data_IF_486154319285
#
_entry.id   IF_486154319285
#
_cell.length_a   1.000
_cell.length_b   1.000
_cell.length_c   1.000
_cell.angle_alpha   90.00
_cell.angle_beta   90.00
_cell.angle_gamma   90.00
#
_symmetry.space_group_name_H-M   'P 1'
#
loop_
_entity.id
_entity.type
_entity.pdbx_description
1 polymer ?
#
# COMPACT_ATOMS: atom_id res chain seq x y z
N UNK A 1 -52.71 -3.07 68.57
CA UNK A 1 -52.07 -3.99 69.05
C UNK A 1 -50.95 -4.00 68.22
N UNK A 2 -49.67 -4.11 68.44
CA UNK A 2 -48.57 -4.94 69.08
C UNK A 2 -48.72 -6.21 68.71
N UNK A 3 -47.55 -6.63 68.36
CA UNK A 3 -46.27 -7.12 68.98
C UNK A 3 -45.38 -7.56 67.87
N UNK A 4 -44.21 -7.07 67.48
CA UNK A 4 -42.92 -7.88 67.80
C UNK A 4 -42.91 -9.38 67.59
N UNK A 5 -41.80 -10.06 66.42
CA UNK A 5 -39.91 -9.69 65.98
C UNK A 5 -39.65 -10.49 65.66
N UNK A 6 -38.86 -10.39 64.63
CA UNK A 6 -37.07 -10.48 64.41
C UNK A 6 -36.49 -11.94 64.02
N UNK A 7 -35.30 -11.77 63.39
CA UNK A 7 -34.26 -12.55 63.40
C UNK A 7 -34.27 -13.94 61.79
N UNK A 8 -33.80 -14.17 61.04
CA UNK A 8 -32.32 -13.15 61.17
C UNK A 8 -31.57 -13.60 59.48
N UNK A 9 -30.66 -12.90 59.28
CA UNK A 9 -29.61 -12.98 58.36
C UNK A 9 -29.01 -14.07 57.78
N UNK A 10 -28.57 -14.36 56.54
CA UNK A 10 -27.71 -14.99 55.65
C UNK A 10 -26.91 -14.17 55.04
N UNK A 11 -25.45 -14.20 55.24
CA UNK A 11 -24.70 -13.69 55.04
C UNK A 11 -23.99 -14.25 53.50
N UNK A 12 -23.25 -14.26 52.33
CA UNK A 12 -22.69 -15.14 51.95
C UNK A 12 -21.84 -13.70 51.31
N UNK A 13 -20.35 -13.64 51.73
CA UNK A 13 -18.73 -13.07 51.46
C UNK A 13 -18.10 -14.04 50.28
N UNK A 14 -17.25 -13.64 49.86
CA UNK A 14 -16.50 -14.19 48.75
C UNK A 14 -15.39 -15.17 48.69
N UNK A 15 -15.35 -15.77 47.26
CA UNK A 15 -13.88 -16.24 47.10
C UNK A 15 -13.41 -15.63 45.50
N UNK A 16 -12.13 -14.90 46.47
CA UNK A 16 -11.22 -14.61 45.51
C UNK A 16 -10.32 -16.05 45.38
N UNK A 17 -9.73 -16.36 44.15
CA UNK A 17 -8.95 -17.27 43.67
C UNK A 17 -8.07 -16.36 42.43
N UNK A 18 -7.13 -15.98 42.28
CA UNK A 18 -5.87 -15.56 41.52
C UNK A 18 -5.50 -16.90 40.63
N UNK A 19 -5.37 -17.11 39.62
CA UNK A 19 -3.98 -17.83 38.65
C UNK A 19 -3.26 -17.14 37.97
N UNK A 20 -2.13 -16.85 37.80
CA UNK A 20 -1.30 -16.23 37.13
C UNK A 20 -1.42 -16.99 36.02
N UNK A 21 -0.36 -16.73 34.83
CA UNK A 21 -0.49 -17.13 33.29
C UNK A 21 0.52 -15.55 32.65
N UNK A 22 1.69 -15.88 32.78
CA UNK A 22 2.49 -15.04 31.73
C UNK A 22 2.91 -15.83 30.54
N UNK A 23 3.18 -14.50 28.97
CA UNK A 23 3.72 -14.93 28.45
C UNK A 23 2.06 -14.89 27.00
N UNK A 24 2.52 -14.51 25.39
CA UNK A 24 3.47 -14.57 24.69
C UNK A 24 2.50 -13.57 23.54
N UNK A 25 3.29 -12.46 23.05
CA UNK A 25 3.07 -11.82 22.06
C UNK A 25 3.17 -12.90 20.80
N UNK A 26 2.03 -12.91 20.25
CA UNK A 26 1.71 -13.43 18.89
C UNK A 26 1.92 -12.00 17.81
N UNK A 27 2.30 -12.13 17.46
CA UNK A 27 2.38 -11.55 16.07
C UNK A 27 1.79 -12.32 15.27
N UNK A 28 0.38 -11.46 14.80
CA UNK A 28 -0.15 -12.42 13.53
C UNK A 28 -0.46 -11.23 12.67
N UNK A 29 0.64 -11.50 11.20
CA UNK A 29 0.43 -10.82 10.07
C UNK A 29 -0.93 -10.71 9.95
N UNK A 30 -1.72 -10.05 9.98
CA UNK A 30 -3.05 -10.01 9.12
C UNK A 30 -3.24 -9.67 8.02
N UNK A 31 -3.27 -10.98 7.34
CA UNK A 31 -3.61 -10.63 5.84
C UNK A 31 -5.05 -9.97 5.62
N UNK A 32 -5.23 -8.76 5.71
CA UNK A 32 -5.99 -8.15 5.69
C UNK A 32 -6.71 -7.93 4.13
N UNK A 33 -8.08 -8.48 4.19
CA UNK A 33 -8.54 -9.35 2.90
C UNK A 33 -9.60 -7.94 2.32
N UNK A 34 -9.05 -6.88 1.69
CA UNK A 34 -9.31 -5.96 1.41
C UNK A 34 -10.95 -6.33 0.18
N UNK A 35 -11.97 -5.84 0.81
CA UNK A 35 -13.39 -5.73 0.27
C UNK A 35 -13.47 -4.61 -0.53
N UNK A 36 -14.39 -4.69 -1.96
CA UNK A 36 -14.93 -3.47 -1.92
C UNK A 36 -15.56 -2.21 -1.46
N UNK A 37 -15.86 -2.76 -0.63
CA UNK A 37 -16.94 -1.66 0.39
C UNK A 37 -15.78 -0.34 1.34
N UNK A 38 -14.59 -0.69 1.18
CA UNK A 38 -13.54 -0.37 2.39
C UNK A 38 -12.56 0.23 1.61
N UNK A 39 -13.01 1.44 1.06
CA UNK A 39 -12.06 2.53 0.24
C UNK A 39 -12.72 4.08 1.22
N UNK A 40 -12.79 4.01 2.47
CA UNK A 40 -13.11 5.65 3.30
C UNK A 40 -12.72 6.94 1.93
N UNK A 41 -13.44 7.75 1.94
CA UNK A 41 -14.10 9.02 1.73
C UNK A 41 -12.58 9.34 2.62
N UNK A 42 -11.54 9.06 2.98
CA UNK A 42 -10.32 10.17 3.82
C UNK A 42 -9.25 10.12 2.66
N UNK A 43 -8.27 10.94 3.23
CA UNK A 43 -6.65 10.27 2.89
C UNK A 43 -6.70 8.85 3.10
N UNK A 44 -6.93 8.55 1.11
CA UNK A 44 -6.24 7.12 1.10
C UNK A 44 -4.73 6.50 1.55
N UNK A 45 -4.97 5.74 2.28
CA UNK A 45 -3.53 5.05 3.05
C UNK A 45 -3.21 4.28 1.94
N UNK A 46 -1.94 4.49 1.48
CA UNK A 46 -1.20 3.17 0.36
C UNK A 46 -0.35 2.85 1.13
N UNK A 47 0.34 1.41 0.83
CA UNK A 47 1.65 1.19 1.05
C UNK A 47 2.69 1.66 -0.06
N UNK A 48 3.93 1.79 0.76
CA UNK A 48 4.97 2.22 0.16
C UNK A 48 6.30 1.29 0.16
N UNK A 49 6.99 0.99 -0.07
CA UNK A 49 8.03 0.09 0.22
C UNK A 49 9.53 0.27 -0.71
N UNK A 50 10.61 0.98 0.22
CA UNK A 50 11.74 1.80 -0.34
C UNK A 50 13.00 1.15 0.37
N UNK A 51 14.14 1.95 -0.35
CA UNK A 51 15.59 2.16 0.26
C UNK A 51 15.09 3.77 1.28
N UNK A 52 14.87 3.80 2.18
CA UNK A 52 14.54 4.60 3.52
C UNK A 52 16.43 5.12 3.45
N UNK A 53 16.61 6.53 3.34
CA UNK A 53 17.55 7.40 4.09
C UNK A 53 17.43 8.30 4.93
N UNK A 54 18.15 8.60 5.66
CA UNK A 54 18.04 10.51 6.15
C UNK A 54 19.41 10.70 6.56
N UNK A 55 19.61 11.63 6.22
CA UNK A 55 21.15 13.15 5.61
C UNK A 55 20.45 14.35 5.42
N UNK A 56 21.43 14.89 6.37
CA UNK A 56 21.69 16.07 6.16
C UNK A 56 20.42 16.63 6.48
N UNK A 57 19.18 16.31 7.73
CA UNK A 57 18.23 17.05 7.84
C UNK A 57 16.73 16.83 6.93
N UNK A 58 17.26 15.79 5.82
CA UNK A 58 16.21 15.43 5.14
C UNK A 58 16.18 13.68 5.20
N UNK A 59 14.07 13.08 4.97
CA UNK A 59 14.60 11.51 4.85
C UNK A 59 13.99 11.81 3.44
N UNK A 60 14.28 10.96 2.82
CA UNK A 60 13.67 10.04 1.69
C UNK A 60 13.38 8.54 1.50
N UNK A 61 12.09 8.17 0.96
CA UNK A 61 12.51 6.76 -0.01
C UNK A 61 12.34 6.87 -1.26
N UNK A 62 13.28 5.85 -1.60
CA UNK A 62 13.17 5.43 -3.10
C UNK A 62 12.47 4.05 -3.04
N UNK A 63 10.77 4.30 -3.46
CA UNK A 63 10.24 3.34 -3.72
C UNK A 63 10.62 2.35 -5.17
N UNK A 64 10.25 1.08 -4.24
CA UNK A 64 11.22 -0.29 -5.18
C UNK A 64 9.96 -0.62 -6.81
N UNK A 65 9.14 0.06 -6.73
CA UNK A 65 8.08 -0.55 -7.67
C UNK A 65 7.94 0.74 -8.54
N UNK A 66 7.91 2.25 -7.84
CA UNK A 66 7.53 3.36 -9.21
C UNK A 66 9.23 3.37 -9.74
N UNK A 67 9.75 2.92 -8.47
CA UNK A 67 11.60 4.13 -8.87
C UNK A 67 11.54 5.27 -8.53
N UNK A 68 9.98 5.90 -7.90
CA UNK A 68 10.38 7.19 -7.83
C UNK A 68 11.28 7.63 -6.02
N UNK A 69 11.96 8.94 -5.92
CA UNK A 69 12.38 9.52 -5.15
C UNK A 69 11.45 10.31 -4.41
N UNK A 70 10.73 9.72 -3.27
CA UNK A 70 9.77 10.48 -2.39
C UNK A 70 10.48 11.07 -1.14
N UNK A 71 10.84 12.49 -1.52
CA UNK A 71 10.99 13.31 0.18
C UNK A 71 9.87 12.79 0.75
N UNK A 72 10.40 12.29 2.41
CA UNK A 72 9.61 12.16 3.25
C UNK A 72 9.21 13.74 4.24
N UNK A 73 7.80 13.97 3.97
CA UNK A 73 7.29 14.79 5.10
C UNK A 73 7.53 14.86 6.45
N UNK A 74 8.43 16.15 6.98
CA UNK A 74 8.43 15.56 9.00
C UNK A 74 7.16 15.83 9.45
N UNK A 75 6.11 14.91 9.24
CA UNK A 75 5.27 15.61 10.33
C UNK A 75 4.30 14.05 9.83
N UNK A 76 3.41 13.73 10.68
CA UNK A 76 2.93 12.02 11.31
C UNK A 76 3.35 12.04 12.18
N UNK A 77 3.47 10.08 11.06
CA UNK A 77 4.46 9.32 12.20
C UNK A 77 5.64 9.40 11.79
N UNK A 78 6.64 10.55 10.74
CA UNK A 78 7.93 10.60 10.54
C UNK A 78 8.65 10.38 11.92
N UNK A 79 8.65 10.83 12.91
CA UNK A 79 9.70 10.83 14.01
C UNK A 79 9.48 9.41 14.64
N UNK A 80 8.47 8.43 14.53
CA UNK A 80 8.92 7.28 14.86
C UNK A 80 10.09 6.16 14.09
N UNK A 81 9.48 6.57 12.93
CA UNK A 81 10.26 6.10 11.43
C UNK A 81 11.73 6.40 11.95
N UNK A 82 11.89 7.66 11.55
CA UNK A 82 13.60 8.35 12.23
C UNK A 82 14.06 7.38 13.35
N UNK A 83 13.59 7.51 14.51
CA UNK A 83 13.70 7.00 15.92
C UNK A 83 14.51 5.49 15.13
N UNK A 84 13.24 4.73 15.10
CA UNK A 84 13.90 3.48 14.30
C UNK A 84 14.91 2.86 13.55
N UNK A 85 15.07 3.93 12.36
CA UNK A 85 16.07 4.11 11.38
C UNK A 85 17.67 4.15 12.27
N UNK A 86 17.58 5.29 13.20
CA UNK A 86 19.15 5.46 14.11
C UNK A 86 18.76 4.50 15.34
N UNK A 87 18.19 3.82 15.39
CA UNK A 87 18.22 2.58 16.50
C UNK A 87 18.94 1.69 15.54
N UNK A 88 18.96 1.54 14.02
CA UNK A 88 19.69 0.50 13.44
C UNK A 88 21.05 1.34 13.41
N UNK A 89 21.73 1.88 13.91
CA UNK A 89 22.95 2.94 13.43
C UNK A 89 23.74 2.42 11.95
N UNK A 90 22.27 3.01 11.29
CA UNK A 90 22.86 3.08 9.96
C UNK A 90 24.47 4.20 9.92
N UNK A 91 25.69 3.37 8.57
CA UNK A 91 26.64 4.29 8.18
C UNK A 91 25.48 5.73 7.21
N UNK A 92 26.71 6.72 7.55
CA UNK A 92 26.61 8.22 6.94
C UNK A 92 25.95 7.48 5.04
N UNK A 93 24.43 8.23 4.97
CA UNK A 93 23.76 7.88 4.00
C UNK A 93 23.46 6.56 3.55
N UNK A 94 23.30 5.39 4.54
CA UNK A 94 23.20 3.96 4.48
C UNK A 94 21.49 4.00 4.04
N UNK A 95 21.26 3.52 3.12
CA UNK A 95 20.04 3.57 2.81
C UNK A 95 19.43 1.83 3.64
N UNK A 96 18.10 2.01 3.58
CA UNK A 96 17.66 0.68 4.28
C UNK A 96 16.17 0.35 4.05
N UNK A 97 15.97 -0.49 3.31
CA UNK A 97 15.07 -1.32 3.02
C UNK A 97 13.92 -1.05 4.32
N UNK A 98 12.64 0.08 3.84
CA UNK A 98 11.26 0.18 4.70
C UNK A 98 10.10 -0.12 4.09
N UNK A 99 9.29 -0.57 4.68
CA UNK A 99 7.48 -0.76 4.66
C UNK A 99 7.14 0.51 5.08
N UNK A 100 6.03 1.36 4.54
CA UNK A 100 5.54 2.17 5.47
C UNK A 100 4.41 2.43 4.98
N UNK A 101 3.33 2.74 5.81
CA UNK A 101 1.79 3.10 5.43
C UNK A 101 1.96 4.67 5.08
N UNK A 102 1.39 5.24 4.37
CA UNK A 102 0.98 6.78 4.02
C UNK A 102 -0.08 7.15 2.68
N UNK A 103 0.32 8.45 2.29
CA UNK A 103 -0.27 8.80 1.06
C UNK A 103 0.85 10.58 0.50
N UNK A 104 0.76 10.51 -0.43
CA UNK A 104 1.59 11.91 -1.03
C UNK A 104 0.23 13.03 -0.73
N UNK A 105 1.26 13.82 -0.26
CA UNK A 105 0.92 15.67 -0.39
C UNK A 105 1.54 16.73 -0.98
N UNK A 106 0.88 17.41 -1.72
CA UNK A 106 1.41 18.52 -2.12
C UNK A 106 2.70 19.13 -0.71
N UNK A 107 4.18 19.42 -1.84
CA UNK A 107 5.15 20.58 -0.64
C UNK A 107 4.77 21.25 -0.46
N UNK A 108 4.98 22.13 0.99
CA UNK A 108 4.60 23.50 1.26
C UNK A 108 5.35 24.58 0.45
N UNK A 109 4.60 25.55 -0.38
CA UNK A 109 5.00 26.39 -1.00
C UNK A 109 6.39 27.12 -0.99
N UNK A 110 7.18 26.84 -0.08
CA UNK A 110 8.31 27.76 0.27
C UNK A 110 9.72 26.58 0.13
N UNK A 111 9.11 25.32 0.56
CA UNK A 111 10.11 24.35 -0.28
C UNK A 111 10.41 24.16 -1.12
N UNK A 112 11.57 23.63 -1.31
CA UNK A 112 12.57 23.10 -2.31
C UNK A 112 12.55 21.62 -2.39
N UNK A 113 12.63 21.46 -3.68
CA UNK A 113 12.14 19.77 -4.42
C UNK A 113 11.53 19.79 -4.95
N UNK A 114 10.80 18.37 -4.94
CA UNK A 114 10.01 17.63 -5.93
C UNK A 114 8.46 18.31 -5.32
N UNK A 115 7.24 18.26 -6.15
CA UNK A 115 6.14 18.80 -5.97
C UNK A 115 5.07 17.97 -4.98
N UNK A 116 5.72 16.42 -4.73
CA UNK A 116 4.84 15.83 -3.83
C UNK A 116 6.00 15.34 -2.61
N UNK A 117 5.63 15.06 -1.71
CA UNK A 117 5.68 14.36 -0.36
C UNK A 117 5.18 13.28 0.16
N UNK A 118 5.88 12.39 0.62
CA UNK A 118 4.94 11.14 1.15
C UNK A 118 5.23 11.59 2.88
N UNK A 119 3.79 11.83 3.42
CA UNK A 119 3.19 12.11 4.78
C UNK A 119 3.18 10.55 5.04
N UNK A 120 4.01 10.14 6.14
CA UNK A 120 3.98 8.45 6.84
C UNK A 120 2.94 8.27 8.18
N UNK A 121 1.73 7.45 7.52
CA UNK A 121 0.63 7.71 8.21
C UNK A 121 0.96 6.29 9.59
N UNK A 122 1.89 5.15 9.38
CA UNK A 122 2.12 4.04 9.83
C UNK A 122 4.00 3.31 9.45
N UNK A 123 4.59 2.89 10.05
CA UNK A 123 6.01 1.53 9.98
C UNK A 123 5.43 0.70 9.95
N UNK A 124 5.66 -0.39 8.95
CA UNK A 124 5.25 -1.37 8.87
C UNK A 124 6.87 -2.54 9.02
N UNK A 125 8.29 -1.98 8.92
CA UNK A 125 8.82 -2.50 9.31
C UNK A 125 10.32 -1.44 8.29
N UNK A 126 11.24 -1.95 9.01
CA UNK A 126 12.59 -2.01 8.58
C UNK A 126 13.38 -3.10 8.34
N UNK A 127 14.02 -3.88 6.61
CA UNK A 127 14.88 -4.41 6.64
C UNK A 127 16.01 -4.49 5.93
N UNK A 128 17.37 -4.75 6.86
CA UNK A 128 18.60 -4.25 6.25
C UNK A 128 19.70 -6.10 5.10
N UNK A 129 18.52 -6.98 5.06
CA UNK A 129 18.59 -7.56 3.96
C UNK A 129 17.63 -7.94 2.69
N UNK A 130 17.04 -6.53 2.56
CA UNK A 130 16.09 -6.55 1.48
C UNK A 130 17.06 -5.25 0.98
N UNK A 131 17.00 -5.41 -0.55
CA UNK A 131 17.28 -4.49 -1.68
C UNK A 131 16.25 -4.15 -2.59
N UNK A 132 16.18 -3.04 -2.56
CA UNK A 132 14.85 -2.83 -4.25
C UNK A 132 15.54 -3.66 -5.09
N UNK A 133 14.99 -4.55 -5.97
CA UNK A 133 15.09 -5.18 -7.24
C UNK A 133 14.57 -4.15 -8.51
N UNK A 134 15.84 -3.52 -9.42
CA UNK A 134 15.42 -2.78 -10.24
C UNK A 134 14.30 -3.33 -11.15
N UNK A 135 14.46 -4.75 -11.54
CA UNK A 135 14.06 -5.69 -12.45
C UNK A 135 12.48 -5.56 -12.22
N UNK A 136 12.01 -5.22 -10.76
CA UNK A 136 10.27 -5.19 -9.76
C UNK A 136 9.67 -4.28 -10.43
N UNK A 137 10.86 -2.92 -11.31
CA UNK A 137 9.96 -1.87 -11.40
C UNK A 137 8.99 -1.63 -12.51
N UNK A 138 7.79 -0.93 -12.51
CA UNK A 138 6.41 -1.44 -13.11
C UNK A 138 6.34 -0.14 -14.15
N UNK A 139 7.03 0.97 -13.46
CA UNK A 139 6.93 2.16 -14.53
C UNK A 139 7.69 2.79 -15.50
N UNK A 140 8.56 1.59 -16.36
CA UNK A 140 9.69 1.17 -17.44
C UNK A 140 9.08 0.30 -18.62
N UNK A 141 7.73 -0.08 -18.07
CA UNK A 141 6.68 -0.52 -19.22
C UNK A 141 5.42 -1.00 -19.76
N UNK A 142 4.99 -1.23 -20.51
CA UNK A 142 3.75 -1.72 -21.20
C UNK A 142 3.03 -2.92 -20.32
N UNK A 143 2.17 -2.83 -19.91
CA UNK A 143 1.37 -4.26 -19.81
C UNK A 143 -0.01 -4.24 -20.54
N UNK A 144 -0.02 -5.43 -21.03
CA UNK A 144 -1.12 -5.39 -21.70
C UNK A 144 -1.82 -6.68 -22.01
N UNK A 145 -2.82 -6.93 -22.40
CA UNK A 145 -3.92 -8.04 -22.53
C UNK A 145 -4.79 -7.83 -23.77
N UNK A 146 -5.05 -9.18 -24.07
CA UNK A 146 -5.67 -9.27 -25.46
C UNK A 146 -7.20 -10.27 -24.82
N UNK A 147 -8.46 -9.82 -25.91
CA UNK A 147 -9.19 -10.94 -25.59
C UNK A 147 -10.32 -11.18 -26.87
N UNK A 148 -10.59 -12.58 -26.71
CA UNK A 148 -10.88 -13.01 -25.71
C UNK A 148 -9.05 -13.48 -25.45
N UNK A 149 -8.38 -13.78 -26.37
CA UNK A 149 -7.04 -13.83 -26.34
C UNK A 149 -6.39 -13.44 -27.04
N UNK A 150 -4.85 -13.38 -27.28
CA UNK A 150 -3.69 -13.39 -27.85
C UNK A 150 -3.70 -14.05 -29.42
N UNK A 151 -4.78 -15.10 -29.72
CA UNK A 151 -4.79 -15.71 -31.38
C UNK A 151 -6.04 -14.92 -32.13
N UNK A 152 -6.70 -14.93 -31.19
CA UNK A 152 -8.13 -14.86 -31.54
C UNK A 152 -8.53 -13.19 -31.25
N UNK A 153 -7.58 -12.38 -30.94
CA UNK A 153 -8.10 -10.88 -30.43
C UNK A 153 -8.82 -9.98 -31.56
N UNK A 154 -10.14 -9.46 -30.62
CA UNK A 154 -10.56 -8.58 -30.99
C UNK A 154 -10.71 -7.30 -30.35
N UNK A 155 -9.97 -7.41 -29.22
CA UNK A 155 -9.61 -6.09 -28.51
C UNK A 155 -8.61 -5.95 -27.83
N UNK A 156 -7.82 -5.11 -27.68
CA UNK A 156 -6.67 -5.17 -26.81
C UNK A 156 -6.33 -4.14 -25.92
N UNK A 157 -6.47 -4.29 -24.26
CA UNK A 157 -5.97 -3.36 -23.74
C UNK A 157 -4.25 -3.15 -22.71
N UNK A 158 -3.98 -1.78 -22.64
CA UNK A 158 -2.83 -2.18 -22.37
C UNK A 158 -2.42 -0.60 -21.44
N UNK A 159 -1.80 -0.61 -20.33
CA UNK A 159 -1.70 -0.33 -19.31
C UNK A 159 0.10 0.48 -19.12
N UNK A 160 -0.10 1.76 -18.74
CA UNK A 160 1.23 2.08 -18.47
C UNK A 160 1.34 2.80 -17.15
N UNK A 161 2.29 2.89 -16.51
CA UNK A 161 2.38 3.52 -15.31
C UNK A 161 3.48 4.36 -15.52
N UNK A 162 3.36 5.58 -14.83
CA UNK A 162 4.33 6.79 -14.93
C UNK A 162 5.31 6.58 -12.87
N UNK A 163 6.37 7.52 -13.09
CA UNK A 163 7.30 7.05 -11.59
C UNK A 163 6.00 8.21 -10.30
N UNK A 164 5.49 9.47 -11.31
CA UNK A 164 4.41 10.57 -10.26
C UNK A 164 3.58 9.61 -9.85
N UNK A 165 2.88 8.28 -9.90
CA UNK A 165 1.65 7.39 -9.43
C UNK A 165 1.20 8.05 -10.05
N UNK A 166 1.16 8.41 -11.69
CA UNK A 166 -0.20 8.56 -13.12
C UNK A 166 -0.09 7.15 -13.39
N UNK A 167 -1.38 6.52 -13.95
CA UNK A 167 -1.62 5.87 -15.18
C UNK A 167 -1.99 6.29 -16.08
N UNK A 168 -1.60 5.42 -17.41
CA UNK A 168 -2.85 5.36 -18.61
C UNK A 168 -3.54 4.07 -18.98
N UNK A 169 -4.81 4.23 -19.36
CA UNK A 169 -5.35 2.38 -19.99
C UNK A 169 -5.54 2.91 -21.04
N UNK A 170 -5.65 1.75 -21.81
CA UNK A 170 -6.48 1.91 -23.46
C UNK A 170 -6.87 0.91 -24.14
N UNK A 171 -8.34 0.64 -24.45
CA UNK A 171 -8.64 -0.34 -24.56
C UNK A 171 -8.54 0.00 -26.63
N UNK A 172 -8.23 -0.65 -27.43
CA UNK A 172 -8.62 -0.71 -28.67
C UNK A 172 -9.53 -1.45 -29.26
N UNK A 173 -10.28 -1.69 -30.10
CA UNK A 173 -11.23 -2.45 -31.05
C UNK A 173 -9.59 -2.98 -32.31
N UNK A 174 -8.95 -4.60 -32.65
CA UNK A 174 -8.19 -4.28 -33.17
C UNK A 174 -8.57 -4.56 -35.00
N UNK A 175 -10.13 -4.84 -35.29
CA UNK A 175 -10.09 -4.58 -36.54
C UNK A 175 -11.61 -3.98 -36.74
N UNK A 176 -12.12 -3.00 -37.48
CA UNK A 176 -10.66 -2.05 -37.67
C UNK A 176 -10.60 -1.48 -36.38
N UNK A 177 -9.10 -0.94 -36.61
CA UNK A 177 -8.32 0.11 -35.88
C UNK A 177 -9.18 0.77 -35.09
N UNK A 178 -9.93 0.61 -33.42
CA UNK A 178 -10.35 2.25 -33.14
C UNK A 178 -10.27 1.70 -31.64
N UNK A 179 -9.59 3.19 -31.09
CA UNK A 179 -9.92 3.91 -30.26
C UNK A 179 -11.52 3.16 -29.09
N UNK A 180 -11.05 2.69 -28.05
CA UNK A 180 -12.24 2.08 -27.29
C UNK A 180 -12.76 2.96 -26.17
N UNK A 181 -12.01 3.07 -25.40
CA UNK A 181 -11.91 3.96 -24.08
C UNK A 181 -10.44 3.99 -24.51
N UNK A 182 -9.94 5.28 -23.06
CA UNK A 182 -8.82 6.16 -22.52
C UNK A 182 -9.61 6.50 -21.39
N UNK A 183 -8.02 5.49 -20.24
CA UNK A 183 -8.39 6.02 -19.25
C UNK A 183 -6.99 6.72 -18.29
N UNK A 184 -7.33 7.89 -17.61
CA UNK A 184 -5.74 8.18 -16.68
C UNK A 184 -6.72 8.17 -15.36
N UNK A 185 -5.51 7.89 -14.85
CA UNK A 185 -6.06 8.43 -13.04
C UNK A 185 -4.39 7.71 -12.28
N UNK A 186 -4.81 7.57 -11.01
CA UNK A 186 -3.47 7.04 -10.27
C UNK A 186 -3.30 5.81 -9.78
N UNK A 187 -2.68 5.06 -9.75
CA UNK A 187 -2.08 3.73 -9.20
C UNK A 187 -1.34 4.12 -7.66
N UNK A 188 -1.95 3.24 -6.54
CA UNK A 188 -1.24 2.92 -5.82
C UNK A 188 -0.98 1.39 -5.44
N UNK A 189 -0.14 0.71 -4.38
CA UNK A 189 0.02 -0.29 -3.90
C UNK A 189 -1.30 -0.35 -1.92
N UNK A 190 -2.21 -1.03 -1.99
CA UNK A 190 -2.63 -1.09 -0.62
C UNK A 190 -1.78 -2.13 0.25
N UNK A 191 -0.93 -3.30 -0.39
CA UNK A 191 -0.13 -4.12 0.58
C UNK A 191 1.18 -4.28 -0.37
N UNK A 192 1.92 -4.91 -0.19
CA UNK A 192 3.36 -5.48 -0.77
C UNK A 192 2.81 -5.48 -2.16
N UNK A 193 2.15 -6.57 -2.56
CA UNK A 193 2.05 -7.20 -3.81
C UNK A 193 0.50 -6.66 -4.36
N UNK A 194 -0.24 -6.46 -4.05
CA UNK A 194 -1.34 -5.31 -3.98
C UNK A 194 -1.30 -4.44 -4.53
N UNK A 195 -2.18 -4.17 -5.81
CA UNK A 195 -2.03 -2.51 -6.62
C UNK A 195 -3.68 -2.35 -6.77
N UNK A 196 -3.78 -0.68 -6.76
CA UNK A 196 -5.25 -0.46 -7.21
C UNK A 196 -5.13 0.55 -8.23
N UNK A 197 -5.73 0.94 -9.44
CA UNK A 197 -6.10 1.94 -10.31
C UNK A 197 -7.09 2.64 -9.85
N UNK A 198 -7.00 3.80 -9.72
CA UNK A 198 -8.08 4.73 -9.29
C UNK A 198 -8.33 5.78 -10.74
N UNK A 199 -9.76 6.37 -10.99
CA UNK A 199 -9.89 6.83 -11.66
C UNK A 199 -10.34 7.70 -11.04
N UNK A 200 -10.59 9.49 -11.06
CA UNK A 200 -11.49 9.92 -10.19
C UNK A 200 -11.90 9.89 -8.84
N UNK A 201 -10.80 8.83 -8.34
CA UNK A 201 -11.11 8.26 -7.10
C UNK A 201 -11.55 7.18 -6.48
N UNK A 202 -12.80 6.59 -8.02
CA UNK A 202 -13.29 5.37 -8.52
C UNK A 202 -12.22 4.14 -8.58
N UNK A 203 -12.49 2.82 -8.48
CA UNK A 203 -11.51 1.41 -8.54
C UNK A 203 -12.03 1.35 -10.26
N UNK A 204 -10.89 1.44 -11.08
CA UNK A 204 -10.59 0.91 -12.39
C UNK A 204 -10.96 -0.50 -12.49
N UNK A 205 -9.68 -1.25 -11.79
CA UNK A 205 -9.28 -2.06 -11.75
C UNK A 205 -8.19 -1.91 -10.18
N UNK A 206 -8.41 -3.29 -9.52
CA UNK A 206 -7.64 -3.99 -7.91
C UNK A 206 -7.34 -5.15 -8.36
N UNK A 207 -6.18 -5.77 -7.75
CA UNK A 207 -5.65 -6.94 -7.67
C UNK A 207 -3.80 -6.89 -7.37
N UNK A 208 -2.84 -7.77 -8.07
CA UNK A 208 -1.94 -8.23 -7.59
C UNK A 208 -0.62 -7.88 -8.93
N UNK A 209 0.61 -7.42 -8.20
CA UNK A 209 1.89 -7.93 -8.92
C UNK A 209 2.53 -9.09 -8.78
N UNK A 210 2.51 -9.85 -9.86
CA UNK A 210 3.23 -11.35 -9.69
C UNK A 210 4.85 -11.00 -10.17
N UNK A 211 5.71 -10.63 -9.22
CA UNK A 211 7.14 -10.68 -9.28
C UNK A 211 8.07 -11.68 -10.08
N UNK A 212 7.19 -12.93 -9.68
CA UNK A 212 7.97 -13.86 -11.29
C UNK A 212 8.12 -13.88 -12.15
N UNK A 213 7.06 -13.35 -12.88
CA UNK A 213 6.80 -12.79 -14.02
C UNK A 213 6.79 -11.44 -14.77
N UNK A 214 6.61 -10.96 -13.64
CA UNK A 214 6.51 -9.26 -13.80
C UNK A 214 4.85 -9.24 -14.46
N UNK A 215 4.08 -10.39 -14.22
CA UNK A 215 2.36 -9.65 -14.25
C UNK A 215 1.51 -9.13 -13.73
N UNK A 216 0.78 -8.69 -14.30
CA UNK A 216 -0.37 -7.69 -13.28
C UNK A 216 -1.42 -8.52 -13.45
N UNK A 217 -1.96 -8.98 -12.14
CA UNK A 217 -3.16 -9.75 -12.17
C UNK A 217 -4.49 -8.67 -11.31
N UNK A 218 -5.34 -8.12 -12.33
CA UNK A 218 -6.33 -7.27 -12.27
C UNK A 218 -7.67 -7.87 -12.63
N UNK A 219 -8.60 -7.30 -11.66
CA UNK A 219 -9.95 -7.70 -11.30
C UNK A 219 -10.94 -6.27 -11.82
N UNK A 220 -12.15 -6.30 -12.13
CA UNK A 220 -13.01 -4.91 -12.11
C UNK A 220 -14.20 -5.80 -12.19
N UNK A 221 -15.17 -4.86 -12.30
CA UNK A 221 -16.60 -5.08 -12.61
C UNK A 221 -17.39 -6.02 -13.09
N UNK A 222 -16.64 -5.88 -14.23
CA UNK A 222 -17.09 -7.24 -15.81
C UNK A 222 -16.02 -8.08 -15.69
N UNK A 223 -15.05 -8.09 -14.83
CA UNK A 223 -13.59 -9.13 -15.86
C UNK A 223 -12.93 -9.44 -14.21
N UNK A 224 -13.15 -10.79 -14.22
CA UNK A 224 -12.44 -11.25 -12.72
C UNK A 224 -10.91 -11.91 -13.77
N UNK A 225 -9.82 -11.87 -12.86
CA UNK A 225 -8.42 -12.43 -12.87
C UNK A 225 -7.76 -12.08 -14.49
N UNK A 226 -7.81 -11.12 -14.69
CA UNK A 226 -6.88 -10.42 -15.89
C UNK A 226 -5.77 -10.27 -15.71
N UNK A 227 -5.19 -11.38 -17.15
CA UNK A 227 -3.66 -10.84 -16.47
C UNK A 227 -3.09 -9.94 -17.81
N UNK A 228 -2.62 -9.01 -17.27
CA UNK A 228 -1.66 -8.31 -18.32
C UNK A 228 -0.33 -8.50 -18.14
N UNK A 229 0.41 -8.77 -19.43
CA UNK A 229 1.85 -9.26 -19.25
C UNK A 229 2.76 -8.02 -19.63
N UNK A 230 4.13 -8.08 -19.08
CA UNK A 230 4.67 -7.22 -19.59
C UNK A 230 5.04 -7.02 -20.88
N UNK A 231 5.28 -6.31 -21.47
CA UNK A 231 5.39 -6.42 -23.01
C UNK A 231 7.04 -5.25 -22.70
N UNK A 232 8.05 -6.06 -23.34
CA UNK A 232 9.27 -5.52 -24.00
C UNK A 232 9.52 -4.21 -24.93
#
# INVERSE_FOLDING_TARGET
MKTRKLIGLLFILPLLAACTGNKQSDETAQTETFTKDTIPTGPNIFYFNGDFTYYADAATLKDCISGAILPVAMKGEYLKVEKKYQEMKPRETEAINCGVMGYLIPKETDEEGPDMQLLITGLVGFDRTVSCNPENIITDAVYATYHPDEKEAQTKTSITFDNDYTFQCTTYQLSPVKLVSDYKGHWFRTAKDNIVLLVNGEVLYEGTIDYSNMNLILQNDDEKEVVFKKKA
#
